data_IF_756246580706
#
_entry.id   IF_756246580706
#
_cell.length_a   1.000
_cell.length_b   1.000
_cell.length_c   1.000
_cell.angle_alpha   90.00
_cell.angle_beta   90.00
_cell.angle_gamma   90.00
#
_symmetry.space_group_name_H-M   'P 1'
#
loop_
_entity.id
_entity.type
_entity.pdbx_description
1 polymer ?
#
# COMPACT_ATOMS: atom_id res chain seq x y z
N UNK A 1 6.36 35.07 6.65
CA UNK A 1 7.17 33.84 7.12
C UNK A 1 7.50 34.12 8.34
N UNK A 2 7.94 33.60 9.37
CA UNK A 2 8.24 33.54 10.68
C UNK A 2 9.87 32.94 10.70
N UNK A 3 10.62 33.80 10.30
CA UNK A 3 11.71 33.71 10.41
C UNK A 3 12.32 33.07 12.28
N UNK A 4 12.44 31.56 12.20
CA UNK A 4 12.43 31.06 13.40
C UNK A 4 13.46 31.47 14.37
N UNK A 5 13.34 30.90 15.64
CA UNK A 5 13.79 31.67 16.53
C UNK A 5 14.82 30.31 16.53
N UNK A 6 16.07 31.26 16.68
CA UNK A 6 17.48 29.91 16.00
C UNK A 6 17.85 29.06 17.57
N UNK A 7 17.61 28.08 17.44
CA UNK A 7 18.75 27.45 18.88
C UNK A 7 19.73 27.66 18.97
N UNK A 8 19.98 28.18 20.39
CA UNK A 8 21.74 28.74 20.39
C UNK A 8 22.29 27.19 21.12
N UNK A 9 22.70 26.60 20.75
CA UNK A 9 24.00 25.97 21.81
C UNK A 9 24.98 26.38 22.67
N UNK A 10 25.00 26.93 24.37
CA UNK A 10 26.25 26.99 25.38
C UNK A 10 27.19 26.29 25.01
N UNK A 11 28.55 26.73 24.77
CA UNK A 11 29.48 26.05 25.34
C UNK A 11 30.78 26.61 25.74
N UNK A 12 31.79 25.98 26.52
CA UNK A 12 32.32 26.52 27.59
C UNK A 12 33.55 26.46 26.80
N UNK A 13 33.94 26.23 26.32
CA UNK A 13 35.73 25.83 25.65
C UNK A 13 34.98 25.17 23.73
N UNK A 14 36.54 25.47 23.12
CA UNK A 14 36.61 25.26 21.89
C UNK A 14 36.18 23.35 21.43
N UNK A 15 36.83 22.67 22.43
CA UNK A 15 36.40 21.15 22.35
C UNK A 15 34.88 21.13 22.71
N UNK A 16 34.45 21.32 23.35
CA UNK A 16 33.32 21.22 23.71
C UNK A 16 32.10 21.83 22.67
N UNK A 17 32.77 22.86 21.87
CA UNK A 17 32.14 22.97 20.72
C UNK A 17 32.11 22.65 19.65
N UNK A 18 33.43 22.26 19.29
CA UNK A 18 33.92 20.56 18.29
C UNK A 18 32.66 19.45 18.67
N UNK A 19 32.59 18.97 19.54
CA UNK A 19 31.99 18.18 20.05
C UNK A 19 30.48 17.85 19.66
N UNK A 20 30.56 19.35 19.91
CA UNK A 20 28.77 19.36 19.91
C UNK A 20 28.30 19.27 18.55
N UNK A 21 28.60 20.04 17.52
CA UNK A 21 28.66 20.28 16.22
C UNK A 21 28.85 18.82 15.41
N UNK A 22 29.24 17.77 15.97
CA UNK A 22 29.94 16.74 15.23
C UNK A 22 28.54 15.58 15.94
N UNK A 23 28.08 15.73 17.29
CA UNK A 23 26.91 15.24 17.82
C UNK A 23 25.99 15.38 16.43
N UNK A 24 25.41 16.95 16.88
CA UNK A 24 24.35 17.22 16.18
C UNK A 24 24.50 17.10 14.37
N UNK A 25 26.01 17.11 14.26
CA UNK A 25 25.83 16.78 12.45
C UNK A 25 25.47 15.03 12.52
N UNK A 26 25.72 14.30 13.07
CA UNK A 26 25.76 12.42 13.42
C UNK A 26 23.91 12.17 13.62
N UNK A 27 23.60 13.03 14.30
CA UNK A 27 22.16 13.04 15.07
C UNK A 27 21.34 13.25 14.06
N UNK A 28 21.49 14.12 13.22
CA UNK A 28 20.82 14.84 11.97
C UNK A 28 21.11 13.72 10.57
N UNK A 29 22.73 13.27 10.72
CA UNK A 29 22.13 12.21 9.56
C UNK A 29 21.29 10.73 9.79
N UNK A 30 21.27 10.74 11.08
CA UNK A 30 21.04 9.58 11.53
C UNK A 30 19.20 9.56 11.46
N UNK A 31 18.80 10.85 11.94
CA UNK A 31 17.09 11.16 12.17
C UNK A 31 16.44 11.23 10.41
N UNK A 32 17.53 12.04 9.51
CA UNK A 32 17.61 12.21 8.42
C UNK A 32 17.25 10.73 7.86
N UNK A 33 17.90 9.97 7.34
CA UNK A 33 18.50 8.29 6.65
C UNK A 33 16.85 7.56 8.17
N UNK A 34 16.45 7.71 8.86
CA UNK A 34 15.47 6.98 9.28
C UNK A 34 13.83 7.62 8.60
N UNK A 35 14.07 8.97 8.71
CA UNK A 35 12.94 9.67 8.06
C UNK A 35 12.59 9.10 6.67
N UNK A 36 13.89 8.86 5.85
CA UNK A 36 13.96 8.50 4.67
C UNK A 36 12.91 6.95 4.16
N UNK A 37 13.67 5.62 5.67
CA UNK A 37 13.10 4.80 5.67
C UNK A 37 11.50 4.91 6.12
N UNK A 38 10.84 5.37 7.22
CA UNK A 38 9.77 5.94 7.50
C UNK A 38 8.73 6.41 5.90
N UNK A 39 8.68 7.66 5.71
CA UNK A 39 8.37 8.00 4.38
C UNK A 39 8.46 6.88 3.35
N UNK A 40 9.22 6.37 3.09
CA UNK A 40 9.19 4.97 2.29
C UNK A 40 8.13 3.87 2.69
N UNK A 41 8.23 3.77 3.61
CA UNK A 41 7.45 2.40 4.29
C UNK A 41 5.86 3.30 4.30
N UNK A 42 5.38 4.44 4.61
CA UNK A 42 4.26 4.94 4.69
C UNK A 42 3.93 5.35 3.00
N UNK A 43 4.76 5.51 1.87
CA UNK A 43 4.39 5.49 0.03
C UNK A 43 4.06 4.31 0.16
N UNK A 44 4.75 3.47 0.51
CA UNK A 44 4.42 1.85 0.57
C UNK A 44 3.02 1.33 0.81
N UNK A 45 2.66 1.92 1.72
CA UNK A 45 1.19 1.60 2.62
C UNK A 45 0.20 2.46 1.59
N UNK A 46 0.23 3.23 1.24
CA UNK A 46 -0.43 4.44 0.45
C UNK A 46 -0.55 3.41 -1.24
N UNK A 47 0.42 3.38 -1.70
CA UNK A 47 0.43 2.47 -2.81
C UNK A 47 -0.66 1.31 -2.99
N UNK A 48 -0.08 0.00 -1.69
CA UNK A 48 -0.76 -0.68 -1.71
C UNK A 48 -2.45 -0.82 -0.94
N UNK A 49 -2.53 0.10 -0.15
CA UNK A 49 -4.05 0.82 0.07
C UNK A 49 -5.02 1.70 -0.90
N UNK A 50 -4.11 1.65 -2.21
CA UNK A 50 -4.98 3.44 -2.86
C UNK A 50 -5.91 2.24 -3.30
N UNK A 51 -7.25 3.11 -2.86
CA UNK A 51 -8.53 2.40 -3.78
C UNK A 51 -8.33 2.36 -5.59
N UNK A 52 -7.27 3.29 -5.92
CA UNK A 52 -7.38 2.95 -7.48
C UNK A 52 -6.15 1.87 -7.80
N UNK A 53 -5.68 1.56 -6.59
CA UNK A 53 -4.49 0.31 -7.06
C UNK A 53 -5.47 -0.93 -6.96
N UNK A 54 -6.38 -1.45 -5.53
CA UNK A 54 -7.02 -1.93 -5.63
C UNK A 54 -8.75 -2.08 -6.92
N UNK A 55 -9.05 -1.15 -7.61
CA UNK A 55 -9.48 -1.04 -8.84
C UNK A 55 -9.12 -1.80 -9.76
N UNK A 56 -7.78 -0.89 -10.21
CA UNK A 56 -6.49 -1.77 -11.07
C UNK A 56 -6.76 -3.16 -10.90
N UNK A 57 -6.25 -4.04 -10.14
CA UNK A 57 -5.88 -5.33 -9.72
C UNK A 57 -7.23 -5.93 -10.17
N UNK A 58 -8.53 -5.96 -9.12
CA UNK A 58 -9.46 -6.02 -9.49
C UNK A 58 -10.18 -6.16 -10.85
N UNK A 59 -10.10 -5.16 -11.33
CA UNK A 59 -10.81 -4.86 -12.88
C UNK A 59 -10.13 -5.59 -14.05
N UNK A 60 -8.69 -5.90 -13.72
CA UNK A 60 -7.93 -7.01 -14.04
C UNK A 60 -7.93 -8.18 -14.65
N UNK A 61 -8.86 -8.75 -13.60
CA UNK A 61 -9.71 -10.10 -13.64
C UNK A 61 -10.57 -10.59 -14.94
N UNK A 62 -10.07 -11.19 -15.55
CA UNK A 62 -11.46 -11.24 -17.10
C UNK A 62 -12.76 -10.76 -16.49
N UNK A 63 -13.68 -10.30 -17.20
CA UNK A 63 -15.26 -9.99 -17.36
C UNK A 63 -15.47 -9.56 -15.56
N UNK A 64 -14.24 -8.88 -15.19
CA UNK A 64 -15.21 -7.60 -14.04
C UNK A 64 -14.92 -6.24 -14.05
N UNK A 65 -15.23 -5.46 -14.47
CA UNK A 65 -15.84 -4.25 -14.54
C UNK A 65 -15.61 -3.26 -13.65
N UNK A 66 -15.63 -1.57 -13.35
CA UNK A 66 -15.29 -1.47 -11.93
C UNK A 66 -17.04 -1.04 -10.90
N UNK A 67 -17.69 -1.52 -11.62
CA UNK A 67 -19.01 -2.14 -10.86
C UNK A 67 -18.93 -3.03 -9.44
N UNK A 68 -18.39 -4.52 -10.39
CA UNK A 68 -18.34 -5.14 -9.71
C UNK A 68 -16.58 -5.28 -8.62
N UNK A 69 -16.10 -4.79 -8.97
CA UNK A 69 -15.22 -4.22 -8.51
C UNK A 69 -15.12 -3.64 -6.80
N UNK A 70 -15.86 -2.46 -6.98
CA UNK A 70 -16.70 -2.11 -5.66
C UNK A 70 -17.29 -2.67 -4.80
N UNK A 71 -17.87 -3.31 -5.92
CA UNK A 71 -19.32 -4.72 -5.33
C UNK A 71 -17.88 -5.37 -3.85
N UNK A 72 -17.27 -5.66 -4.88
CA UNK A 72 -16.04 -6.76 -3.87
C UNK A 72 -15.55 -6.33 -2.82
N UNK A 73 -15.39 -4.71 -3.51
CA UNK A 73 -14.38 -3.91 -2.03
C UNK A 73 -15.29 -3.35 -1.08
N UNK A 74 -16.78 -3.50 -1.16
CA UNK A 74 -17.60 -3.44 -0.06
C UNK A 74 -17.99 -4.02 0.42
N UNK A 75 -17.77 -5.38 0.02
CA UNK A 75 -18.69 -6.50 0.89
C UNK A 75 -17.55 -7.56 1.31
N UNK A 76 -16.44 -7.68 0.74
CA UNK A 76 -15.71 -9.25 1.00
C UNK A 76 -14.14 -8.18 1.69
N UNK A 77 -13.80 -6.63 1.26
CA UNK A 77 -12.72 -5.66 1.64
C UNK A 77 -11.43 -6.09 0.48
N UNK A 78 -10.76 -6.22 1.27
CA UNK A 78 -8.81 -6.53 0.68
C UNK A 78 -8.88 -7.39 -0.74
N UNK A 79 -8.05 -7.19 -1.60
CA UNK A 79 -7.59 -8.20 -2.55
C UNK A 79 -7.14 -9.55 -1.75
N UNK A 80 -6.46 -9.23 -0.80
CA UNK A 80 -6.50 -10.76 -0.10
C UNK A 80 -7.61 -11.67 -0.12
N UNK A 81 -8.30 -10.82 0.75
CA UNK A 81 -9.34 -11.59 1.30
C UNK A 81 -10.49 -12.05 0.00
N UNK A 82 -10.49 -11.11 -0.97
CA UNK A 82 -11.05 -12.09 -2.63
C UNK A 82 -10.28 -12.97 -2.98
N UNK A 83 -9.03 -13.24 -2.37
CA UNK A 83 -8.26 -14.20 -3.05
C UNK A 83 -8.54 -15.74 -2.19
N UNK A 84 -9.22 -15.19 -1.34
CA UNK A 84 -9.49 -16.02 -0.36
C UNK A 84 -10.78 -16.70 0.16
N UNK A 85 -11.76 -15.84 -0.68
CA UNK A 85 -13.11 -16.26 -1.12
C UNK A 85 -13.35 -17.09 -2.10
N UNK A 86 -14.23 -18.34 -1.09
CA UNK A 86 -15.24 -18.80 -2.47
C UNK A 86 -16.09 -18.33 -3.11
N UNK A 87 -16.51 -19.15 -4.20
CA UNK A 87 -17.76 -18.64 -4.53
C UNK A 87 -19.19 -18.39 -3.89
N UNK A 88 -19.33 -18.90 -3.17
CA UNK A 88 -20.41 -19.20 -2.55
C UNK A 88 -20.12 -17.77 -1.49
N UNK A 89 -19.19 -17.54 -0.91
CA UNK A 89 -18.99 -16.04 -0.24
C UNK A 89 -19.29 -14.83 -1.16
N UNK A 90 -18.60 -14.95 -1.85
CA UNK A 90 -18.79 -13.90 -3.13
C UNK A 90 -20.15 -13.72 -3.62
N UNK A 91 -21.47 -14.70 -3.77
CA UNK A 91 -22.60 -14.84 -3.97
C UNK A 91 -23.13 -14.10 -2.67
N UNK A 92 -22.94 -14.65 -1.68
CA UNK A 92 -23.90 -14.58 -0.76
C UNK A 92 -23.68 -13.01 -0.31
N UNK A 93 -22.35 -12.35 -0.53
CA UNK A 93 -22.18 -11.01 0.17
C UNK A 93 -22.20 -9.96 -1.14
N UNK A 94 -22.09 -10.14 -2.27
CA UNK A 94 -22.27 -9.32 -3.49
C UNK A 94 -23.31 -9.64 -4.48
N UNK A 95 -23.58 -8.49 -5.48
CA UNK A 95 -24.71 -8.80 -6.61
C UNK A 95 -23.84 -9.10 -7.71
N UNK A 96 -22.73 -9.93 -7.75
CA UNK A 96 -22.45 -10.55 -9.15
C UNK A 96 -23.00 -11.81 -9.49
N UNK A 97 -23.12 -11.93 -10.71
CA UNK A 97 -23.31 -13.42 -11.34
C UNK A 97 -22.86 -14.53 -11.16
N UNK A 98 -23.10 -15.79 -10.99
CA UNK A 98 -22.69 -17.10 -10.97
C UNK A 98 -21.04 -16.84 -11.69
N UNK A 99 -21.44 -16.35 -13.10
CA UNK A 99 -20.16 -16.65 -14.08
C UNK A 99 -18.84 -15.88 -13.43
N UNK A 100 -19.09 -14.74 -12.88
CA UNK A 100 -18.52 -13.61 -12.47
C UNK A 100 -17.51 -13.96 -11.04
N UNK A 101 -18.65 -14.72 -9.78
CA UNK A 101 -17.99 -15.27 -9.51
C UNK A 101 -17.34 -16.48 -9.07
N UNK A 102 -17.41 -17.34 -9.68
CA UNK A 102 -16.79 -18.55 -10.54
C UNK A 102 -15.48 -17.89 -10.85
N UNK A 103 -14.94 -16.96 -11.76
CA UNK A 103 -14.36 -16.19 -12.74
C UNK A 103 -12.91 -15.52 -11.65
N UNK A 104 -14.19 -14.95 -10.67
CA UNK A 104 -12.93 -14.42 -9.45
C UNK A 104 -12.12 -15.31 -8.38
N UNK A 105 -12.73 -16.45 -8.51
CA UNK A 105 -12.53 -17.40 -7.76
C UNK A 105 -11.40 -18.06 -7.97
N UNK A 106 -12.02 -18.71 -9.49
CA UNK A 106 -11.02 -19.52 -10.11
C UNK A 106 -9.50 -18.90 -10.65
N UNK A 107 -10.03 -17.39 -10.99
CA UNK A 107 -8.35 -16.75 -11.48
C UNK A 107 -7.38 -16.66 -10.12
N UNK A 108 -7.83 -16.35 -8.94
CA UNK A 108 -7.34 -16.68 -7.85
C UNK A 108 -6.58 -17.99 -7.24
N UNK A 109 -6.91 -19.06 -7.63
CA UNK A 109 -6.78 -20.02 -7.03
C UNK A 109 -5.91 -20.82 -7.91
N UNK A 110 -6.27 -20.98 -9.34
CA UNK A 110 -5.70 -21.62 -10.60
C UNK A 110 -4.87 -21.32 -11.18
N UNK A 111 -3.42 -21.56 -10.95
CA UNK A 111 -2.31 -21.27 -11.16
C UNK A 111 -2.54 -21.91 -12.72
N UNK A 112 -3.23 -22.70 -13.64
CA UNK A 112 -2.93 -23.11 -14.73
C UNK A 112 -4.35 -22.37 -15.70
N UNK A 113 -5.07 -21.09 -14.91
CA UNK A 113 -6.09 -20.28 -15.38
C UNK A 113 -5.44 -19.02 -15.47
N UNK A 114 -5.09 -18.75 -14.72
CA UNK A 114 -4.34 -17.46 -14.77
C UNK A 114 -3.31 -17.39 -15.58
N UNK A 115 -2.33 -18.53 -15.68
CA UNK A 115 -1.21 -18.33 -16.32
C UNK A 115 -1.47 -18.50 -18.16
N UNK A 116 -2.57 -18.59 -18.31
CA UNK A 116 -3.22 -19.08 -19.82
C UNK A 116 -2.81 -18.11 -20.56
N UNK A 117 -2.60 -18.31 -21.91
CA UNK A 117 -2.32 -17.28 -23.14
C UNK A 117 -4.22 -16.60 -22.83
N UNK A 118 -4.27 -15.17 -22.29
CA UNK A 118 -5.39 -14.25 -22.86
C UNK A 118 -5.76 -14.20 -24.12
N UNK A 119 -6.16 -15.19 -24.92
CA UNK A 119 -6.31 -14.40 -26.42
C UNK A 119 -7.58 -13.43 -26.20
N UNK A 120 -6.70 -12.15 -26.59
CA UNK A 120 -8.22 -11.09 -27.05
C UNK A 120 -9.01 -11.49 -28.13
#
# INVERSE_FOLDING_TARGET
MVIGKPTFVPVQDLEMGFEKMVKIAHSSGVYKQEKIGEKLKAERKQLVQGMNFYLKVVTSIPGIDNHDANALSQAIGSVQAIAKASKEQILENTDLSTDKAEMVSRFLRDPKFYLRPKFN
#
